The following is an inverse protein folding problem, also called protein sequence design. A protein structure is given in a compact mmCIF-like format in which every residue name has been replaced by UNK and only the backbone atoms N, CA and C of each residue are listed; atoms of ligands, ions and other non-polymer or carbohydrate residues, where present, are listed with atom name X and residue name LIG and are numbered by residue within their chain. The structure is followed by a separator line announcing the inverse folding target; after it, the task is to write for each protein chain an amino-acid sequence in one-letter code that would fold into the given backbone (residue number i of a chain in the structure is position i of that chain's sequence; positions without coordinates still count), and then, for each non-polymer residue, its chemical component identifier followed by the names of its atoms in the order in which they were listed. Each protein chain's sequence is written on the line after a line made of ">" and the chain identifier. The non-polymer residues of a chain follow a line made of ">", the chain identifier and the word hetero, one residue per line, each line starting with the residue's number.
data_IF_422888107369
#
_entry.id   IF_422888107369
#
_cell.length_a   1.000
_cell.length_b   1.000
_cell.length_c   1.000
_cell.angle_alpha   90.00
_cell.angle_beta   90.00
_cell.angle_gamma   90.00
#
_symmetry.space_group_name_H-M   'P 1'
#
loop_
_entity.id
_entity.type
_entity.pdbx_description
1 polymer ?
#
# COMPACT_ATOMS: atom_id res chain seq x y z
N UNK A 1 -62.26 -27.91 33.16
CA UNK A 1 -61.67 -26.86 32.52
C UNK A 1 -59.54 -26.60 31.89
N UNK A 2 -59.01 -26.86 33.28
CA UNK A 2 -57.41 -26.78 33.01
C UNK A 2 -56.82 -27.59 31.88
N UNK A 3 -57.31 -28.88 31.81
CA UNK A 3 -56.82 -29.68 31.00
C UNK A 3 -56.81 -29.17 29.56
N UNK A 4 -57.87 -28.51 28.94
CA UNK A 4 -58.19 -28.33 27.57
C UNK A 4 -57.08 -27.02 27.45
N UNK A 5 -57.31 -25.98 27.95
CA UNK A 5 -56.46 -24.77 28.15
C UNK A 5 -54.95 -25.10 27.93
N UNK A 6 -54.45 -26.05 28.52
CA UNK A 6 -53.26 -26.39 28.37
C UNK A 6 -52.58 -27.02 27.28
N UNK A 7 -54.01 -27.83 26.57
CA UNK A 7 -53.70 -28.44 25.18
C UNK A 7 -53.74 -27.79 23.94
N UNK A 8 -54.60 -26.54 24.09
CA UNK A 8 -54.50 -25.47 23.21
C UNK A 8 -52.55 -24.86 23.28
N UNK A 9 -52.51 -24.45 24.48
CA UNK A 9 -51.25 -23.85 24.95
C UNK A 9 -50.28 -24.54 24.03
N UNK A 10 -50.04 -25.70 24.20
CA UNK A 10 -49.05 -26.86 23.79
C UNK A 10 -48.89 -27.06 22.28
N UNK A 11 -50.33 -26.44 22.06
CA UNK A 11 -50.43 -26.68 20.07
C UNK A 11 -49.81 -25.77 19.83
N UNK A 12 -50.42 -24.43 19.88
CA UNK A 12 -49.87 -23.02 19.60
C UNK A 12 -48.60 -22.77 19.90
N UNK A 13 -47.71 -23.93 20.84
CA UNK A 13 -45.87 -23.42 21.07
C UNK A 13 -45.58 -24.51 20.06
N UNK A 14 -46.12 -25.65 19.70
CA UNK A 14 -45.51 -26.59 18.82
C UNK A 14 -45.98 -26.18 17.43
N UNK A 15 -46.71 -25.13 17.19
CA UNK A 15 -47.05 -24.58 15.78
C UNK A 15 -45.90 -23.54 15.42
N UNK A 16 -45.57 -23.09 16.86
CA UNK A 16 -44.48 -21.63 16.44
C UNK A 16 -42.86 -22.47 16.60
N UNK A 17 -43.24 -23.52 17.12
CA UNK A 17 -41.78 -24.09 16.91
C UNK A 17 -41.32 -24.79 15.47
N UNK A 18 -42.42 -25.55 14.96
CA UNK A 18 -42.23 -25.81 13.45
C UNK A 18 -42.25 -24.80 12.26
N UNK A 19 -42.23 -23.22 12.77
CA UNK A 19 -42.35 -22.27 11.88
C UNK A 19 -40.43 -22.26 11.93
N UNK A 20 -39.99 -21.63 13.20
CA UNK A 20 -38.82 -21.67 13.81
C UNK A 20 -37.52 -22.55 13.05
N UNK A 21 -38.14 -23.62 13.00
CA UNK A 21 -37.40 -24.34 12.78
C UNK A 21 -37.07 -24.86 11.11
N UNK A 22 -38.07 -24.12 10.09
CA UNK A 22 -38.16 -24.34 8.98
C UNK A 22 -37.35 -22.99 8.49
N UNK A 23 -36.23 -22.43 8.57
CA UNK A 23 -35.12 -21.33 8.52
C UNK A 23 -34.35 -22.59 7.64
N UNK A 24 -33.74 -22.10 6.37
CA UNK A 24 -33.43 -23.67 6.05
C UNK A 24 -31.99 -24.30 5.86
N UNK A 25 -31.82 -25.51 6.24
CA UNK A 25 -30.59 -25.85 6.83
C UNK A 25 -29.26 -26.08 5.45
N UNK A 26 -29.89 -25.19 3.92
CA UNK A 26 -29.31 -24.60 3.11
C UNK A 26 -28.65 -23.94 3.46
N UNK A 27 -28.76 -22.74 3.92
CA UNK A 27 -28.52 -21.36 4.29
C UNK A 27 -27.17 -21.80 5.23
N UNK A 28 -27.57 -22.64 6.40
CA UNK A 28 -26.52 -22.95 7.21
C UNK A 28 -25.03 -23.54 6.93
N UNK A 29 -25.53 -24.71 5.90
CA UNK A 29 -24.55 -25.31 4.92
C UNK A 29 -23.98 -24.87 3.98
N UNK A 30 -24.71 -23.55 3.08
CA UNK A 30 -23.70 -22.55 2.42
C UNK A 30 -22.64 -21.59 3.44
N UNK A 31 -22.70 -21.51 4.22
CA UNK A 31 -22.19 -20.54 5.04
C UNK A 31 -20.82 -20.95 5.57
N UNK A 32 -21.19 -22.38 6.36
CA UNK A 32 -20.26 -23.22 6.31
C UNK A 32 -18.93 -23.67 5.85
N UNK A 33 -19.31 -24.23 4.23
CA UNK A 33 -18.83 -23.71 3.04
C UNK A 33 -18.19 -22.75 2.75
N UNK A 34 -18.73 -21.81 2.67
CA UNK A 34 -17.83 -20.75 2.19
C UNK A 34 -16.74 -19.92 3.30
N UNK A 35 -17.47 -20.12 4.38
CA UNK A 35 -15.99 -19.89 5.62
C UNK A 35 -14.95 -20.84 5.56
N UNK A 36 -15.08 -22.15 4.77
CA UNK A 36 -14.27 -23.35 4.56
C UNK A 36 -12.96 -22.67 3.56
N UNK A 37 -13.80 -22.30 2.49
CA UNK A 37 -13.49 -21.83 1.48
C UNK A 37 -12.64 -20.40 1.28
N UNK A 38 -13.08 -19.87 2.68
CA UNK A 38 -12.47 -18.60 3.02
C UNK A 38 -11.21 -18.98 3.99
N UNK A 39 -11.19 -19.32 4.95
CA UNK A 39 -10.57 -20.55 5.43
C UNK A 39 -9.25 -21.13 5.02
N UNK A 40 -9.29 -21.31 3.80
CA UNK A 40 -8.39 -22.09 2.94
C UNK A 40 -7.84 -21.26 1.75
N UNK A 41 -8.46 -20.27 1.13
CA UNK A 41 -7.95 -18.86 0.56
C UNK A 41 -6.84 -17.73 1.52
N UNK A 42 -7.01 -17.99 2.70
CA UNK A 42 -6.48 -16.70 3.75
C UNK A 42 -5.31 -17.68 4.23
N UNK A 43 -5.32 -18.80 4.20
CA UNK A 43 -3.81 -19.44 4.70
C UNK A 43 -2.80 -19.34 3.93
N UNK A 44 -3.60 -18.68 2.27
CA UNK A 44 -2.09 -18.32 1.09
C UNK A 44 -1.72 -16.58 1.36
N UNK A 45 -2.03 -15.91 2.17
CA UNK A 45 -2.50 -14.70 1.85
C UNK A 45 -0.81 -14.17 2.73
N UNK A 46 0.22 -13.99 2.22
CA UNK A 46 0.98 -13.35 3.10
C UNK A 46 0.98 -12.05 3.62
N UNK A 47 1.62 -12.31 5.10
CA UNK A 47 1.08 -11.19 5.56
C UNK A 47 1.79 -9.94 5.23
N UNK A 48 2.89 -9.62 4.05
CA UNK A 48 3.56 -8.95 3.51
C UNK A 48 2.31 -7.81 2.66
N UNK A 49 1.31 -8.48 2.09
CA UNK A 49 0.22 -7.80 1.26
C UNK A 49 -0.35 -6.90 1.96
N UNK A 50 -0.42 -6.22 3.21
CA UNK A 50 -0.49 -5.57 4.03
C UNK A 50 0.54 -3.70 3.09
N UNK A 51 1.60 -4.00 3.19
CA UNK A 51 2.49 -3.73 2.65
C UNK A 51 2.94 -2.83 1.40
N UNK A 52 2.56 -4.08 0.76
CA UNK A 52 2.64 -4.34 -1.11
C UNK A 52 1.62 -3.61 -1.69
N UNK A 53 0.04 -3.65 -1.18
CA UNK A 53 -1.01 -3.14 -1.68
C UNK A 53 -1.32 -2.38 -0.60
N UNK A 54 -1.21 -1.98 -0.02
CA UNK A 54 -1.67 -0.51 1.02
C UNK A 54 -3.17 0.10 0.74
N UNK A 55 -2.97 0.78 -0.27
CA UNK A 55 -4.17 1.16 -1.05
C UNK A 55 -5.42 0.50 -0.79
N UNK A 56 -5.45 -0.61 -0.93
CA UNK A 56 -6.78 -1.77 -0.74
C UNK A 56 -7.36 -2.17 0.37
N UNK A 57 -6.24 -1.16 1.67
CA UNK A 57 -7.20 -1.21 2.73
C UNK A 57 -7.63 0.09 2.69
N UNK A 58 -8.84 0.49 3.39
CA UNK A 58 -9.62 1.48 3.59
C UNK A 58 -9.16 2.36 4.55
N UNK A 59 -9.43 3.91 4.86
CA UNK A 59 -9.14 4.68 5.32
C UNK A 59 -9.83 4.40 7.11
N UNK A 60 -8.75 4.71 8.13
CA UNK A 60 -8.77 3.86 9.62
C UNK A 60 -9.90 4.79 10.05
N UNK A 61 -10.06 5.82 9.47
CA UNK A 61 -11.34 6.26 9.83
C UNK A 61 -12.55 6.29 9.91
N UNK A 62 -12.95 5.41 10.57
CA UNK A 62 -14.66 5.49 10.68
C UNK A 62 -15.52 6.19 10.09
N UNK A 63 -15.73 7.39 9.90
CA UNK A 63 -15.84 8.36 9.51
C UNK A 63 -16.22 8.29 8.33
N UNK A 64 -15.00 8.07 7.58
CA UNK A 64 -14.80 7.98 6.55
C UNK A 64 -14.43 6.12 5.60
N UNK A 65 -15.80 5.53 5.98
CA UNK A 65 -16.28 4.18 5.81
C UNK A 65 -17.28 4.10 5.27
N UNK A 66 -17.29 3.09 4.16
CA UNK A 66 -18.79 2.82 3.42
C UNK A 66 -18.74 1.83 2.48
N UNK A 67 -19.20 0.32 3.16
CA UNK A 67 -18.25 -0.96 2.71
C UNK A 67 -18.89 -0.68 1.46
N UNK A 68 -19.75 -0.39 0.58
CA UNK A 68 -20.14 -0.16 -0.46
C UNK A 68 -19.56 0.66 -1.66
N UNK A 69 -19.34 1.52 -1.14
CA UNK A 69 -17.98 2.28 -1.70
C UNK A 69 -16.72 1.44 -1.86
N UNK A 70 -16.50 0.81 -1.21
CA UNK A 70 -14.90 0.26 -1.17
C UNK A 70 -14.96 -0.87 -1.79
N UNK A 71 -15.93 -1.34 -1.97
CA UNK A 71 -16.10 -2.34 -2.80
C UNK A 71 -16.55 -2.35 -4.08
N UNK A 72 -16.91 -1.01 -4.44
CA UNK A 72 -16.95 -0.40 -5.92
C UNK A 72 -15.40 -0.29 -6.50
N UNK A 73 -15.06 1.13 -5.76
CA UNK A 73 -13.52 1.42 -5.42
C UNK A 73 -12.46 0.28 -6.40
N UNK A 74 -12.12 -0.88 -5.32
CA UNK A 74 -11.68 -2.31 -4.79
C UNK A 74 -11.93 -2.84 -6.66
N UNK A 75 -13.35 -3.42 -6.97
CA UNK A 75 -13.45 -3.24 -8.39
C UNK A 75 -13.13 -2.94 -9.54
N UNK A 76 -12.67 -1.39 -9.46
CA UNK A 76 -12.55 -0.37 -10.59
C UNK A 76 -10.68 0.04 -10.52
N UNK A 77 -10.13 -0.33 -8.92
CA UNK A 77 -8.72 -0.56 -9.19
C UNK A 77 -8.42 -1.83 -9.78
N UNK A 78 -9.27 -3.22 -9.34
CA UNK A 78 -8.86 -3.81 -10.26
C UNK A 78 -8.86 -4.25 -11.91
N UNK A 79 -9.65 -3.40 -12.06
CA UNK A 79 -10.12 -3.25 -13.84
C UNK A 79 -9.40 -2.46 -13.65
N UNK A 80 -8.62 -1.59 -13.38
CA UNK A 80 -7.50 -0.60 -13.91
C UNK A 80 -5.83 -1.23 -13.78
N UNK A 81 -5.94 -2.17 -13.00
CA UNK A 81 -4.88 -2.99 -13.10
C UNK A 81 -4.61 -4.27 -14.02
N UNK A 82 -5.92 -4.17 -14.64
CA UNK A 82 -5.83 -5.23 -15.82
C UNK A 82 -5.07 -4.56 -17.34
N UNK A 83 -5.09 -3.24 -17.57
CA UNK A 83 -5.02 -2.18 -18.00
C UNK A 83 -3.67 -1.86 -18.26
N UNK A 84 -3.53 -1.91 -16.81
CA UNK A 84 -1.96 -1.34 -16.21
C UNK A 84 -1.31 -2.25 -15.60
N UNK A 85 0.04 -2.35 -15.32
CA UNK A 85 0.96 -3.16 -14.76
C UNK A 85 1.01 -2.17 -13.55
N UNK A 86 1.16 -2.84 -12.45
CA UNK A 86 1.15 -1.76 -11.56
C UNK A 86 2.11 -2.32 -10.20
N UNK A 87 3.45 -2.56 -10.66
CA UNK A 87 4.35 -3.68 -9.49
C UNK A 87 4.22 -3.36 -7.88
N UNK A 88 4.91 -4.03 -7.23
CA UNK A 88 5.58 -3.92 -6.11
C UNK A 88 6.33 -2.88 -5.71
N UNK A 89 6.07 -1.85 -4.94
CA UNK A 89 7.45 -0.71 -4.31
C UNK A 89 7.55 -0.58 -2.88
N UNK A 90 7.93 -0.11 -2.38
CA UNK A 90 7.72 0.55 -1.49
C UNK A 90 8.75 1.98 -0.93
N UNK A 91 7.89 3.14 0.17
CA UNK A 91 8.99 3.97 0.21
C UNK A 91 10.25 3.88 0.35
N UNK A 92 11.28 4.45 -0.45
CA UNK A 92 12.81 4.51 -0.52
C UNK A 92 13.41 3.61 -1.75
N UNK A 93 12.05 3.07 -2.46
CA UNK A 93 12.41 2.26 -4.39
C UNK A 93 12.69 3.26 -5.52
N UNK A 94 13.27 3.12 -6.10
CA UNK A 94 13.37 3.75 -7.31
C UNK A 94 12.96 3.48 -8.13
N UNK A 95 11.91 4.62 -8.88
CA UNK A 95 10.62 4.44 -9.28
C UNK A 95 10.65 5.10 -10.48
N UNK A 96 10.40 5.17 -12.11
CA UNK A 96 10.15 5.43 -13.28
C UNK A 96 8.87 5.39 -13.42
N UNK A 97 8.08 6.39 -13.71
CA UNK A 97 6.56 6.81 -13.73
C UNK A 97 6.57 6.86 -15.43
N UNK A 98 5.83 6.79 -16.39
CA UNK A 98 5.63 7.38 -17.61
C UNK A 98 4.13 7.38 -17.68
N UNK A 99 4.05 8.99 -17.72
CA UNK A 99 3.12 9.38 -18.09
C UNK A 99 2.48 10.07 -19.37
N UNK A 100 1.08 9.84 -19.75
CA UNK A 100 0.87 11.06 -20.91
C UNK A 100 0.71 12.65 -20.78
N UNK A 101 1.47 13.21 -21.26
CA UNK A 101 1.44 14.65 -21.47
C UNK A 101 0.71 15.47 -22.90
N UNK A 102 -0.03 15.88 -23.10
CA UNK A 102 -0.68 16.40 -24.52
C UNK A 102 0.54 17.38 -25.00
N UNK A 103 1.25 17.92 -23.69
CA UNK A 103 1.70 19.63 -24.22
C UNK A 103 3.64 19.24 -24.35
N UNK A 104 4.02 17.88 -23.70
CA UNK A 104 4.91 16.96 -23.83
C UNK A 104 5.90 16.78 -25.17
N UNK A 105 6.95 16.78 -25.70
CA UNK A 105 7.58 16.23 -26.75
C UNK A 105 7.26 14.87 -26.97
N UNK A 106 6.57 14.49 -27.64
CA UNK A 106 6.44 12.37 -27.97
C UNK A 106 4.80 12.50 -26.90
N UNK A 107 4.20 13.32 -26.49
CA UNK A 107 3.25 13.34 -25.55
C UNK A 107 2.91 12.38 -24.77
N UNK A 108 4.32 12.02 -23.97
CA UNK A 108 4.46 11.53 -22.75
C UNK A 108 5.96 11.98 -22.10
N UNK A 109 5.78 11.12 -20.64
CA UNK A 109 7.17 12.15 -20.03
C UNK A 109 7.27 11.10 -19.25
N UNK A 110 8.42 10.73 -18.89
CA UNK A 110 9.51 9.57 -18.20
C UNK A 110 10.09 10.39 -17.34
N UNK A 111 9.60 10.03 -15.60
CA UNK A 111 10.03 10.55 -14.72
C UNK A 111 10.67 9.16 -13.61
N UNK A 112 12.09 9.56 -13.37
CA UNK A 112 12.75 8.69 -12.44
C UNK A 112 12.90 9.01 -10.92
N UNK A 113 12.65 8.62 -10.42
CA UNK A 113 13.25 8.90 -8.59
C UNK A 113 12.70 8.49 -7.54
N UNK A 114 13.22 8.38 -6.25
CA UNK A 114 12.84 7.80 -5.17
C UNK A 114 11.53 8.25 -4.69
N UNK A 115 10.37 6.94 -4.32
CA UNK A 115 9.67 7.45 -3.69
C UNK A 115 9.83 7.77 -2.18
N UNK A 116 9.30 9.03 -1.77
CA UNK A 116 9.21 9.08 -0.79
C UNK A 116 8.28 9.47 -0.04
N UNK A 117 7.24 9.24 -0.25
CA UNK A 117 5.36 9.12 0.44
C UNK A 117 4.56 8.42 -0.36
N UNK A 118 4.32 7.41 -0.10
CA UNK A 118 2.85 6.34 -0.72
C UNK A 118 1.75 6.88 0.01
N UNK A 119 0.65 7.59 -0.13
CA UNK A 119 -0.24 8.15 0.79
C UNK A 119 -1.77 7.81 0.01
N UNK A 120 -3.09 7.64 1.08
CA UNK A 120 -4.14 7.68 0.97
C UNK A 120 -4.67 5.85 0.55
N UNK A 121 -5.72 5.98 -0.29
CA UNK A 121 -6.45 4.52 -0.12
C UNK A 121 -7.49 4.73 -1.06
N UNK A 122 -7.81 3.77 -1.27
CA UNK A 122 -8.10 3.38 -3.05
C UNK A 122 -8.66 4.10 -4.43
N UNK A 123 -8.94 4.64 -5.09
CA UNK A 123 -8.56 5.05 -6.82
C UNK A 123 -7.95 6.69 -6.19
N UNK A 124 -7.75 6.79 -4.70
CA UNK A 124 -7.10 8.23 -4.87
C UNK A 124 -5.32 8.23 -4.00
N UNK A 125 -5.23 7.07 -4.07
CA UNK A 125 -3.91 6.28 -3.98
C UNK A 125 -2.80 7.02 -4.58
N UNK A 126 -2.09 7.75 -3.76
CA UNK A 126 -0.84 8.43 -4.70
C UNK A 126 0.56 8.21 -4.35
N UNK A 127 1.60 8.28 -4.69
CA UNK A 127 2.75 8.05 -4.59
C UNK A 127 3.85 10.05 -5.19
N UNK A 128 4.76 10.34 -4.09
CA UNK A 128 5.52 11.01 -4.61
C UNK A 128 7.06 10.44 -5.15
N UNK A 129 7.58 11.02 -5.87
CA UNK A 129 8.57 10.77 -6.52
C UNK A 129 9.48 11.76 -6.47
N UNK A 130 10.65 11.54 -5.86
CA UNK A 130 12.02 12.98 -5.83
C UNK A 130 13.30 13.08 -6.52
N UNK A 131 13.87 13.39 -7.42
CA UNK A 131 14.84 13.41 -8.53
C UNK A 131 15.32 14.76 -7.84
N UNK A 132 16.76 14.93 -8.14
CA UNK A 132 17.80 15.97 -8.44
C UNK A 132 18.19 16.06 -9.82
N UNK A 133 17.51 16.95 -10.51
CA UNK A 133 17.86 16.95 -12.30
C UNK A 133 18.60 18.47 -12.14
N UNK A 134 19.77 18.50 -13.03
CA UNK A 134 20.38 19.79 -13.32
C UNK A 134 20.62 20.55 -11.39
N UNK A 135 21.09 20.17 -11.20
CA UNK A 135 21.07 20.41 -9.46
C UNK A 135 19.77 20.70 -8.80
N UNK A 136 18.81 20.85 -9.45
CA UNK A 136 17.43 21.06 -9.36
C UNK A 136 16.42 19.98 -8.47
N UNK A 137 16.13 20.24 -7.52
CA UNK A 137 15.01 19.17 -6.55
C UNK A 137 13.58 19.31 -7.26
N UNK A 138 13.47 18.26 -8.02
CA UNK A 138 11.94 18.23 -8.46
C UNK A 138 11.48 17.02 -7.40
N UNK A 139 9.95 17.31 -7.15
CA UNK A 139 8.89 16.39 -6.76
C UNK A 139 7.82 16.31 -7.88
N UNK A 140 7.54 14.90 -8.13
CA UNK A 140 6.05 14.72 -8.72
C UNK A 140 5.39 14.08 -8.46
N UNK A 141 3.80 14.26 -7.90
CA UNK A 141 2.85 13.49 -6.83
C UNK A 141 2.09 13.05 -8.29
N UNK A 142 2.33 11.45 -8.19
CA UNK A 142 1.23 10.56 -9.43
C UNK A 142 0.15 9.98 -9.00
N UNK A 143 -0.72 9.98 -9.36
CA UNK A 143 -1.76 9.51 -8.71
C UNK A 143 -1.79 7.78 -9.48
N UNK A 144 -2.06 6.74 -8.53
CA UNK A 144 -1.78 5.28 -9.15
C UNK A 144 -2.65 4.85 -10.15
N UNK A 145 -3.65 5.56 -9.94
CA UNK A 145 -5.15 4.58 -10.73
C UNK A 145 -5.56 5.37 -12.06
N UNK A 146 -4.64 6.54 -11.87
CA UNK A 146 -4.97 8.12 -13.38
C UNK A 146 -4.78 7.38 -14.55
N UNK A 147 -6.06 7.55 -15.14
CA UNK A 147 -5.69 7.11 -16.73
C UNK A 147 -4.91 7.80 -17.55
N UNK A 148 -4.09 9.05 -16.94
CA UNK A 148 -2.61 9.24 -17.80
C UNK A 148 -1.53 8.63 -17.75
N UNK A 149 -1.48 8.18 -16.55
CA UNK A 149 -0.65 7.32 -16.51
C UNK A 149 -0.86 5.73 -17.49
N UNK A 150 0.73 5.72 -17.58
CA UNK A 150 1.14 4.38 -18.77
C UNK A 150 1.99 3.57 -18.59
N UNK A 151 2.78 3.87 -17.99
CA UNK A 151 3.75 2.77 -17.37
C UNK A 151 3.98 3.09 -15.86
N UNK A 152 4.69 1.85 -15.20
CA UNK A 152 5.24 1.92 -13.38
C UNK A 152 6.53 0.75 -13.64
N UNK A 153 7.71 1.85 -13.48
CA UNK A 153 8.86 0.53 -13.87
C UNK A 153 9.23 0.72 -12.37
N UNK A 154 9.52 -0.35 -11.66
CA UNK A 154 10.59 -0.49 -10.42
C UNK A 154 12.29 -0.78 -11.00
N UNK A 155 12.85 0.29 -10.92
CA UNK A 155 13.98 0.13 -10.74
C UNK A 155 15.22 -0.19 -10.04
N UNK A 156 15.18 -0.06 -8.41
CA UNK A 156 15.57 -0.68 -7.40
C UNK A 156 14.62 -0.36 -6.59
N UNK A 157 14.07 -1.54 -6.40
CA UNK A 157 12.97 -2.72 -4.61
C UNK A 157 14.30 -2.44 -3.70
N UNK A 158 13.62 -1.62 -3.08
CA UNK A 158 14.03 -1.25 -1.20
C UNK A 158 13.56 -0.47 -0.41
N UNK A 159 13.31 -0.97 0.77
CA UNK A 159 12.86 -0.38 2.23
C UNK A 159 14.01 0.64 2.99
N UNK A 160 13.21 1.88 3.50
CA UNK A 160 14.10 2.15 4.19
C UNK A 160 13.72 2.53 5.85
N UNK A 161 14.55 2.95 6.50
CA UNK A 161 14.08 2.79 7.98
C UNK A 161 12.30 3.72 8.68
N UNK A 162 12.77 4.24 7.52
CA UNK A 162 10.97 5.32 7.77
C UNK A 162 9.70 5.19 7.15
N UNK A 163 8.99 5.43 7.35
CA UNK A 163 7.59 5.38 6.44
C UNK A 163 7.31 6.63 5.40
N UNK A 164 8.33 7.53 5.85
CA UNK A 164 8.50 9.07 5.05
C UNK A 164 9.63 9.44 5.38
N UNK A 165 10.02 9.98 3.74
CA UNK A 165 10.91 10.46 3.20
C UNK A 165 11.40 12.07 3.42
N UNK A 166 10.48 13.06 3.50
CA UNK A 166 10.58 14.06 3.28
C UNK A 166 11.32 14.97 4.34
N UNK A 167 12.06 14.57 4.78
CA UNK A 167 13.55 14.94 5.53
C UNK A 167 14.73 15.15 4.28
N UNK A 168 13.98 14.23 3.46
CA UNK A 168 14.96 14.41 1.65
C UNK A 168 15.35 15.76 1.13
N UNK A 169 14.07 16.21 1.61
CA UNK A 169 14.45 18.19 1.12
C UNK A 169 14.84 18.79 1.65
N UNK A 170 15.76 18.25 2.87
CA UNK A 170 16.75 19.55 3.64
C UNK A 170 17.91 18.73 4.15
N UNK A 171 17.98 17.55 2.71
CA UNK A 171 19.32 16.48 2.99
C UNK A 171 19.95 17.08 2.04
N UNK A 172 21.40 16.55 2.15
CA UNK A 172 22.35 17.15 1.07
C UNK A 172 21.96 16.40 -0.38
N UNK A 173 22.31 17.03 -1.39
CA UNK A 173 21.47 16.37 -2.20
C UNK A 173 21.96 14.82 -2.98
N UNK A 174 23.01 14.45 -2.59
CA UNK A 174 23.83 13.34 -3.02
C UNK A 174 22.93 12.75 -2.60
N UNK A 175 21.70 12.08 -1.30
CA UNK A 175 20.68 11.19 -1.36
C UNK A 175 19.69 11.45 -2.16
N UNK A 176 19.55 12.53 -3.08
CA UNK A 176 18.18 12.80 -3.97
C UNK A 176 18.66 12.18 -5.52
N UNK A 177 19.93 12.38 -5.84
CA UNK A 177 20.08 12.70 -7.13
C UNK A 177 20.35 11.00 -7.41
N UNK A 178 19.65 10.62 -8.37
CA UNK A 178 19.76 9.49 -9.34
C UNK A 178 19.64 9.69 -10.74
N UNK A 179 20.54 8.57 -11.48
CA UNK A 179 20.50 8.57 -12.76
C UNK A 179 19.16 7.95 -13.36
N UNK A 180 18.85 9.46 -14.55
CA UNK A 180 17.47 9.11 -15.55
C UNK A 180 17.79 7.45 -16.27
N UNK A 181 19.00 6.87 -16.30
CA UNK A 181 18.81 5.63 -17.34
C UNK A 181 19.64 5.00 -16.52
N UNK A 182 19.42 4.98 -15.25
CA UNK A 182 19.67 3.82 -14.07
C UNK A 182 19.10 2.54 -14.97
N UNK A 183 20.21 1.39 -14.92
CA UNK A 183 19.54 0.27 -15.30
C UNK A 183 17.97 -0.75 -14.39
N UNK A 184 17.24 -1.34 -14.36
CA UNK A 184 16.77 -2.16 -13.33
C UNK A 184 17.86 -2.88 -12.43
N UNK A 185 17.39 -3.22 -11.22
CA UNK A 185 18.09 -4.10 -10.56
C UNK A 185 17.25 -5.55 -10.39
N UNK A 186 17.76 -6.90 -10.59
CA UNK A 186 16.85 -7.66 -10.86
C UNK A 186 17.18 -8.29 -9.03
N UNK A 187 15.73 -8.44 -8.60
CA UNK A 187 15.53 -9.36 -7.55
C UNK A 187 14.92 -10.62 -7.58
N UNK A 188 16.02 -11.78 -6.79
CA UNK A 188 15.17 -13.54 -7.53
C UNK A 188 13.95 -13.47 -6.79
N UNK A 189 13.31 -14.18 -7.43
CA UNK A 189 11.67 -14.29 -7.00
C UNK A 189 12.02 -14.94 -5.97
N UNK A 190 11.23 -14.60 -4.66
CA UNK A 190 10.65 -15.03 -3.34
C UNK A 190 11.72 -14.44 -2.07
N UNK A 191 13.01 -13.81 -2.90
CA UNK A 191 13.85 -12.96 -1.72
C UNK A 191 13.26 -11.98 -0.64
N UNK A 192 13.10 -11.51 0.35
CA UNK A 192 12.23 -10.95 1.24
C UNK A 192 13.21 -9.56 0.49
N UNK A 193 12.03 -8.02 0.67
CA UNK A 193 12.60 -6.98 0.39
C UNK A 193 14.20 -6.57 1.33
N UNK A 194 14.92 -6.00 0.48
CA UNK A 194 16.16 -5.69 1.19
C UNK A 194 15.54 -4.04 2.11
N UNK A 195 16.24 -4.04 2.91
CA UNK A 195 15.79 -2.72 3.66
C UNK A 195 17.28 -2.02 3.91
N UNK A 196 17.13 -0.99 2.94
CA UNK A 196 18.35 -0.63 3.49
C UNK A 196 18.61 0.84 4.38
N UNK A 197 20.02 0.23 5.34
CA UNK A 197 20.13 1.10 6.46
C UNK A 197 20.47 2.45 6.57
N UNK A 198 20.95 2.79 5.55
CA UNK A 198 21.87 4.00 5.10
C UNK A 198 20.83 5.24 5.69
N UNK A 199 22.09 5.96 6.70
CA UNK A 199 21.30 6.92 7.39
C UNK A 199 21.96 8.69 6.44
N UNK A 200 21.19 9.79 6.34
CA UNK A 200 21.29 10.68 5.49
C UNK A 200 21.70 11.57 6.88
N UNK A 201 22.42 12.79 6.01
CA UNK A 201 23.23 13.76 6.76
C UNK A 201 21.91 14.75 6.04
N UNK A 202 21.29 16.15 7.07
CA UNK A 202 20.81 16.83 6.86
C UNK A 202 21.72 18.32 6.72
N UNK A 203 21.46 19.49 5.72
CA UNK A 203 21.92 20.22 5.69
C UNK A 203 22.02 21.52 7.27
N UNK A 204 22.65 22.50 7.25
CA UNK A 204 22.52 23.02 8.08
C UNK A 204 21.18 23.69 8.11
N UNK A 205 21.07 24.47 9.30
CA UNK A 205 19.42 24.96 9.06
C UNK A 205 19.52 26.24 9.11
N UNK A 206 18.55 26.90 7.95
CA UNK A 206 17.04 26.54 8.27
C UNK A 206 16.06 25.02 7.77
N UNK A 207 15.45 24.41 8.35
CA UNK A 207 14.81 23.14 7.66
C UNK A 207 13.30 23.85 7.33
N UNK A 208 12.71 22.79 6.55
CA UNK A 208 11.36 23.21 6.28
C UNK A 208 10.28 22.65 7.40
N UNK A 209 10.77 21.04 7.89
CA UNK A 209 9.83 20.86 8.96
C UNK A 209 10.47 20.73 10.52
N UNK A 210 10.32 20.38 11.13
CA UNK A 210 10.55 20.01 12.94
C UNK A 210 11.31 18.55 13.19
N UNK A 211 12.42 18.32 11.96
CA UNK A 211 12.47 16.75 11.88
C UNK A 211 13.01 16.19 12.95
N UNK A 212 13.46 16.99 14.36
CA UNK A 212 13.89 16.48 15.73
C UNK A 212 12.69 15.92 16.14
N UNK A 213 11.69 16.79 15.98
CA UNK A 213 10.72 15.98 16.61
C UNK A 213 9.50 14.81 16.77
N UNK A 214 10.04 14.07 14.94
CA UNK A 214 9.33 13.27 14.52
C UNK A 214 9.95 11.88 14.81
N UNK A 215 10.80 11.75 15.88
CA UNK A 215 11.99 10.08 16.02
C UNK A 215 12.17 9.33 14.76
N UNK A 216 12.91 10.08 13.78
CA UNK A 216 13.31 9.80 12.23
C UNK A 216 14.60 8.71 12.83
N UNK A 217 14.91 7.85 12.02
CA UNK A 217 15.39 6.25 12.04
C UNK A 217 16.32 6.35 11.05
N UNK A 218 16.39 7.39 9.98
CA UNK A 218 16.71 7.34 8.90
C UNK A 218 17.57 8.31 8.60
N UNK A 219 17.90 9.40 9.39
CA UNK A 219 18.75 10.32 9.73
C UNK A 219 20.15 10.39 10.46
N UNK A 220 20.99 10.73 9.70
CA UNK A 220 22.63 10.52 10.88
C UNK A 220 22.37 12.24 11.82
N UNK A 221 22.88 12.03 13.14
CA UNK A 221 23.07 12.95 14.13
C UNK A 221 22.18 14.29 13.80
N UNK A 222 21.27 14.32 14.01
CA UNK A 222 20.09 15.58 13.66
C UNK A 222 20.42 16.43 14.79
N UNK A 223 20.97 15.90 16.20
CA UNK A 223 21.62 17.24 17.09
C UNK A 223 23.00 17.73 16.85
N UNK A 224 23.34 17.83 15.41
CA UNK A 224 24.86 18.19 15.29
C UNK A 224 24.70 19.46 14.70
N UNK A 225 23.30 19.85 14.06
CA UNK A 225 22.73 21.24 13.41
C UNK A 225 22.15 21.90 14.70
N UNK A 226 21.33 21.35 15.35
CA UNK A 226 20.50 21.55 16.33
C UNK A 226 21.10 22.52 17.65
N UNK A 227 20.56 23.86 17.63
CA UNK A 227 20.58 24.32 19.28
C UNK A 227 20.13 23.64 20.05
N UNK A 228 20.37 23.99 21.49
CA UNK A 228 20.35 23.24 22.89
C UNK A 228 18.83 23.77 22.97
N UNK A 229 18.45 24.97 23.21
CA UNK A 229 17.44 25.39 23.14
C UNK A 229 16.06 24.77 22.02
N UNK A 230 16.06 24.34 20.81
CA UNK A 230 15.45 23.40 20.00
C UNK A 230 15.81 22.05 20.47
N UNK A 231 16.44 21.18 21.21
CA UNK A 231 16.62 20.27 22.09
C UNK A 231 15.91 20.13 23.16
N UNK A 232 15.76 21.36 23.93
CA UNK A 232 14.77 21.70 24.95
C UNK A 232 13.52 21.62 24.47
N UNK A 233 12.96 22.01 23.69
CA UNK A 233 12.12 22.18 23.11
C UNK A 233 11.23 21.05 22.43
N UNK A 234 11.90 20.25 21.69
CA UNK A 234 11.66 19.00 21.45
C UNK A 234 11.29 18.02 22.72
N UNK A 235 12.58 17.91 23.34
CA UNK A 235 12.05 17.13 24.58
C UNK A 235 10.85 17.65 25.32
N UNK A 236 10.65 18.80 25.18
CA UNK A 236 9.15 19.18 25.81
C UNK A 236 8.03 18.93 25.54
N UNK A 237 7.85 18.61 23.82
CA UNK A 237 6.91 18.10 23.48
C UNK A 237 7.09 16.40 23.07
N UNK A 238 7.87 16.01 23.23
CA UNK A 238 7.57 14.62 23.40
C UNK A 238 6.73 13.88 24.06
N UNK A 239 6.05 12.73 23.35
CA UNK A 239 5.15 12.42 23.80
C UNK A 239 5.09 10.72 23.90
N UNK A 240 6.08 10.01 24.88
CA UNK A 240 6.27 8.73 24.88
C UNK A 240 5.34 7.94 25.56
N UNK A 241 3.71 8.59 26.10
CA UNK A 241 2.71 8.12 26.18
C UNK A 241 2.50 6.85 25.01
N UNK A 242 2.56 7.75 23.97
CA UNK A 242 2.08 7.38 22.75
C UNK A 242 2.38 5.90 22.10
N UNK A 243 3.27 5.42 22.81
CA UNK A 243 4.00 4.14 22.31
C UNK A 243 3.04 2.82 23.23
N UNK A 244 2.30 3.36 23.96
CA UNK A 244 1.11 2.59 24.94
C UNK A 244 0.23 2.96 24.92
N UNK A 245 -0.63 3.75 23.98
CA UNK A 245 -2.18 4.10 23.73
C UNK A 245 -1.80 3.40 22.59
N UNK A 246 -3.18 1.70 23.23
CA UNK A 246 -3.47 1.05 22.43
C UNK A 246 -4.28 1.73 21.67
N UNK A 247 -5.61 2.33 21.93
CA UNK A 247 -6.47 2.96 21.16
C UNK A 247 -5.86 3.91 20.13
N UNK A 248 -4.62 4.43 20.34
CA UNK A 248 -4.59 5.44 19.52
C UNK A 248 -4.29 4.15 18.07
N UNK A 249 -3.42 3.14 18.14
CA UNK A 249 -2.52 2.10 17.62
C UNK A 249 -4.12 1.53 17.04
N UNK A 250 -5.17 0.80 17.83
CA UNK A 250 -6.41 0.37 16.89
C UNK A 250 -7.11 1.21 16.52
N UNK A 251 -6.68 2.31 16.35
CA UNK A 251 -8.02 3.76 15.78
C UNK A 251 -6.61 4.26 14.18
N UNK A 252 -5.53 3.85 14.29
CA UNK A 252 -4.55 3.69 13.15
C UNK A 252 -4.46 3.03 12.42
N UNK A 253 -4.94 1.75 12.71
CA UNK A 253 -4.76 -0.05 12.54
C UNK A 253 -6.10 -0.31 11.61
N UNK A 254 -6.47 -1.07 10.86
CA UNK A 254 -7.21 -1.60 9.97
C UNK A 254 -7.61 -3.49 10.74
N UNK A 255 -8.40 -4.02 11.79
CA UNK A 255 -8.45 -5.17 12.23
C UNK A 255 -7.96 -6.10 10.93
N UNK A 256 -7.22 -7.09 11.52
CA UNK A 256 -6.76 -8.42 10.59
C UNK A 256 -7.89 -9.27 10.10
N UNK A 257 -9.07 -8.97 10.61
CA UNK A 257 -9.96 -10.26 9.75
C UNK A 257 -10.33 -9.43 8.78
N UNK A 258 -10.92 -8.26 8.72
CA UNK A 258 -11.28 -7.28 7.45
C UNK A 258 -9.70 -6.97 6.42
N UNK A 259 -8.80 -7.15 7.23
CA UNK A 259 -7.56 -7.36 6.11
C UNK A 259 -7.30 -8.64 5.13
N UNK A 260 -7.84 -9.46 6.21
CA UNK A 260 -7.68 -11.20 5.72
C UNK A 260 -8.82 -10.90 4.35
N UNK A 261 -9.92 -10.61 4.95
CA UNK A 261 -11.50 -10.55 4.20
C UNK A 261 -11.00 -9.77 2.66
N UNK A 262 -10.48 -8.85 2.83
CA UNK A 262 -10.17 -7.57 1.51
C UNK A 262 -9.33 -8.37 0.62
N UNK A 263 -8.23 -9.09 1.61
CA UNK A 263 -6.98 -9.38 0.31
C UNK A 263 -7.02 -10.90 -0.02
N UNK A 264 -7.92 -11.82 0.46
CA UNK A 264 -8.47 -12.79 -0.23
C UNK A 264 -9.88 -12.62 -1.20
N UNK A 265 -10.44 -11.37 -1.11
CA UNK A 265 -10.80 -11.32 -2.59
C UNK A 265 -10.43 -10.36 -3.62
N UNK A 266 -9.14 -10.14 -3.75
CA UNK A 266 -8.42 -9.39 -4.70
C UNK A 266 -7.56 -10.63 -5.04
N UNK A 267 -7.22 -11.37 -4.14
CA UNK A 267 -5.87 -12.33 -4.67
C UNK A 267 -6.24 -12.93 -5.81
N UNK A 268 -7.27 -13.65 -6.15
CA UNK A 268 -7.08 -14.61 -7.06
C UNK A 268 -6.63 -13.41 -8.35
N UNK A 269 -7.57 -12.40 -8.73
CA UNK A 269 -7.63 -11.35 -9.84
C UNK A 269 -6.00 -10.69 -9.54
N UNK A 270 -5.41 -10.63 -8.84
CA UNK A 270 -3.96 -10.19 -8.50
C UNK A 270 -3.21 -11.16 -8.85
N UNK A 271 -3.02 -12.40 -8.36
CA UNK A 271 -2.44 -13.43 -9.28
C UNK A 271 -2.94 -13.49 -10.30
N UNK A 272 -3.75 -13.54 -10.99
CA UNK A 272 -3.87 -13.48 -12.46
C UNK A 272 -3.14 -12.89 -13.10
N UNK A 273 -3.23 -11.35 -12.85
CA UNK A 273 -2.48 -10.24 -13.15
C UNK A 273 -1.27 -10.59 -13.26
N UNK A 274 -0.63 -10.28 -12.41
CA UNK A 274 0.85 -11.12 -12.22
C UNK A 274 1.44 -12.23 -12.95
N UNK A 275 0.79 -13.08 -13.13
CA UNK A 275 1.19 -14.30 -13.92
C UNK A 275 0.79 -14.52 -15.31
N UNK A 276 0.25 -13.07 -15.93
CA UNK A 276 -0.45 -12.71 -17.02
C UNK A 276 1.12 -11.71 -17.64
N UNK A 277 1.20 -10.96 -16.74
CA UNK A 277 2.30 -9.97 -17.33
C UNK A 277 4.01 -10.27 -17.42
N UNK A 278 4.01 -11.42 -16.37
CA UNK A 278 5.18 -12.63 -16.37
C UNK A 278 5.06 -13.02 -17.59
N UNK A 279 3.91 -13.73 -18.59
CA UNK A 279 3.68 -14.11 -19.32
C UNK A 279 4.42 -13.61 -20.35
N UNK A 280 3.99 -12.23 -20.52
CA UNK A 280 4.13 -11.47 -21.65
C UNK A 280 5.91 -10.80 -21.10
N UNK A 281 6.24 -10.81 -20.17
CA UNK A 281 7.79 -10.69 -20.11
C UNK A 281 8.71 -11.85 -20.50
N UNK A 282 8.15 -13.04 -20.40
CA UNK A 282 9.45 -13.86 -20.46
C UNK A 282 9.04 -13.89 -22.40
N UNK A 283 7.82 -14.53 -22.81
CA UNK A 283 7.55 -13.89 -24.25
C UNK A 283 8.02 -12.43 -24.69
N UNK A 284 8.21 -11.26 -24.63
CA UNK A 284 9.50 -10.51 -25.30
C UNK A 284 10.57 -10.40 -24.81
N UNK A 285 10.93 -11.17 -24.07
CA UNK A 285 12.55 -11.45 -23.99
C UNK A 285 12.94 -12.51 -24.63
N UNK A 286 12.26 -13.50 -25.12
CA UNK A 286 12.57 -14.49 -26.08
C UNK A 286 12.68 -14.17 -26.96
N UNK A 287 12.02 -13.04 -27.85
CA UNK A 287 11.96 -12.49 -29.46
C UNK A 287 13.34 -11.40 -29.61
N UNK A 288 14.44 -11.41 -29.21
CA UNK A 288 15.34 -10.83 -28.85
C UNK A 288 16.38 -11.72 -29.97
N UNK A 289 16.49 -11.63 -32.14
CA UNK A 289 17.05 -12.38 -32.52
C UNK A 289 18.32 -11.44 -32.39
N UNK A 290 19.63 -12.85 -32.56
CA UNK A 290 20.52 -12.04 -32.45
C UNK A 290 21.38 -10.99 -33.23
N UNK A 291 21.62 -9.96 -33.13
CA UNK A 291 22.84 -8.89 -34.00
C UNK A 291 23.57 -9.66 -35.08
N UNK A 292 23.58 -10.01 -35.86
CA UNK A 292 24.65 -10.29 -37.06
C UNK A 292 25.32 -8.59 -37.35
N UNK A 293 26.52 -8.94 -36.10
CA UNK A 293 27.75 -8.29 -36.09
C UNK A 293 28.39 -8.40 -37.51
N UNK A 294 28.43 -7.43 -38.17
CA UNK A 294 28.66 -6.76 -39.64
C UNK A 294 29.84 -6.15 -39.21
#
# INVERSE_FOLDING_TARGET
>A
MIRVLQRQINRKQNVLVRYLSAQPESEAKESNVEQKILKKKSSFISPEYRFQYQEFLPDPQHRLRNSVREALERKDMLSRRTQIYIPEFYVGSIVAATSSDPHSQGKTNRFLGICIDRERCGLKANFILRNVIDHQGIEIKFEMYDPTLQKIEVIKLEKRLDEKLYYLRDALPEYSTFDLNMEPELIPEGSQVPVNPLKVQLKPRPWLERWERQELKGVEDINQHLYDKHRRLAAMRATPWEKYDLMKEYRKSIPEEEQKKIFSEIFSRMKQINDEHKKNMKAKRSITKPKTLA
#
